data_IF_806850751207
#
_entry.id   IF_806850751207
#
_cell.length_a   1.000
_cell.length_b   1.000
_cell.length_c   1.000
_cell.angle_alpha   90.00
_cell.angle_beta   90.00
_cell.angle_gamma   90.00
#
_symmetry.space_group_name_H-M   'P 1'
#
loop_
_entity.id
_entity.type
_entity.pdbx_description
1 polymer ?
#
# COMPACT_ATOMS: atom_id res chain seq x y z
N UNK A 1 21.36 0.86 3.59
CA UNK A 1 20.54 1.07 4.98
C UNK A 1 18.78 -0.29 4.00
N UNK A 2 18.61 -0.61 5.11
CA UNK A 2 16.98 -1.50 4.84
C UNK A 2 16.29 -0.21 4.76
N UNK A 3 15.23 -0.24 3.52
CA UNK A 3 13.97 0.37 3.38
C UNK A 3 12.57 -0.64 3.19
N UNK A 4 11.70 -0.55 3.90
CA UNK A 4 10.89 -1.20 3.93
C UNK A 4 9.77 -0.38 3.04
N UNK A 5 8.84 -0.65 2.18
CA UNK A 5 8.29 -0.28 1.46
C UNK A 5 7.10 -1.09 0.94
N UNK A 6 5.78 -0.74 1.19
CA UNK A 6 4.43 -1.23 0.54
C UNK A 6 3.83 -0.30 -0.33
N UNK A 7 3.96 -0.70 -1.37
CA UNK A 7 3.37 0.17 -2.83
C UNK A 7 1.77 -0.30 -3.23
N UNK A 8 1.07 -0.14 -1.92
CA UNK A 8 -0.22 -0.44 -2.16
C UNK A 8 -0.91 0.68 -3.29
N UNK A 9 -2.41 0.47 -4.10
CA UNK A 9 -2.76 0.97 -4.97
C UNK A 9 -3.59 2.04 -4.24
N UNK A 10 -3.84 2.28 -2.93
CA UNK A 10 -4.79 3.23 -2.30
C UNK A 10 -3.73 4.30 -1.16
N UNK A 11 -2.36 3.65 -0.32
CA UNK A 11 -1.65 4.35 0.21
C UNK A 11 -0.10 3.48 -0.32
N UNK A 12 0.76 4.52 0.17
CA UNK A 12 2.20 3.71 -0.03
C UNK A 12 2.73 3.58 1.87
N UNK A 13 3.46 2.81 2.10
CA UNK A 13 3.52 2.56 4.00
C UNK A 13 4.58 2.16 4.05
N UNK A 14 5.50 3.30 4.69
CA UNK A 14 7.18 2.70 5.21
C UNK A 14 7.03 2.51 6.73
N UNK A 15 7.60 2.01 7.31
CA UNK A 15 8.24 1.93 8.78
C UNK A 15 7.29 2.98 9.44
N UNK A 16 7.46 4.36 8.90
CA UNK A 16 7.42 5.32 9.53
C UNK A 16 6.22 6.18 9.38
N UNK A 17 5.80 5.68 7.70
CA UNK A 17 4.84 6.97 7.11
C UNK A 17 3.84 5.69 6.33
N UNK A 18 2.76 6.59 6.35
CA UNK A 18 1.38 6.30 5.90
C UNK A 18 1.37 7.49 4.82
N UNK A 19 1.53 7.71 3.21
CA UNK A 19 1.01 7.87 2.37
C UNK A 19 0.17 7.70 1.51
N UNK A 20 -0.96 8.74 0.42
CA UNK A 20 -1.66 8.11 -0.43
C UNK A 20 -0.94 7.89 -1.44
N UNK A 21 -1.45 6.75 -2.36
CA UNK A 21 -0.64 6.30 -3.43
C UNK A 21 -1.15 7.57 -4.90
N UNK A 22 -0.92 8.86 -4.52
CA UNK A 22 -1.11 9.72 -5.25
C UNK A 22 0.08 10.96 -5.81
N UNK A 23 0.36 10.92 -7.04
CA UNK A 23 1.21 11.54 -7.21
C UNK A 23 1.05 12.76 -8.82
N UNK A 24 1.50 14.00 -8.77
CA UNK A 24 1.16 15.02 -9.32
C UNK A 24 2.53 15.86 -9.62
N UNK A 25 2.78 15.70 -10.84
CA UNK A 25 3.76 16.45 -11.45
C UNK A 25 3.48 18.16 -11.71
N UNK A 26 4.26 19.11 -10.89
CA UNK A 26 4.37 20.42 -10.82
C UNK A 26 4.71 20.79 -12.65
N UNK A 27 4.49 22.16 -12.95
CA UNK A 27 4.98 22.39 -14.02
C UNK A 27 4.95 24.10 -13.60
N UNK A 28 5.50 24.29 -12.09
CA UNK A 28 6.39 25.16 -11.92
C UNK A 28 6.90 24.59 -10.60
N UNK A 29 8.48 25.37 -10.59
CA UNK A 29 9.00 25.57 -8.91
C UNK A 29 8.01 26.04 -7.76
N UNK A 30 7.75 25.09 -6.79
CA UNK A 30 6.74 25.38 -6.11
C UNK A 30 7.67 26.16 -5.23
N UNK A 31 6.42 27.21 -4.60
CA UNK A 31 6.76 28.63 -3.25
C UNK A 31 7.74 27.58 -2.52
N UNK A 32 7.22 26.65 -2.12
CA UNK A 32 7.84 25.59 -0.70
C UNK A 32 8.25 24.24 -1.24
N UNK A 33 9.29 24.24 -1.29
CA UNK A 33 9.80 22.65 -1.72
C UNK A 33 10.49 22.12 -0.54
N UNK A 34 8.81 21.88 0.64
CA UNK A 34 9.28 21.66 2.05
C UNK A 34 8.72 20.00 1.89
N UNK A 35 7.64 19.66 0.65
CA UNK A 35 6.82 18.21 0.41
C UNK A 35 6.80 17.62 -0.72
N UNK A 36 8.08 18.48 -1.64
CA UNK A 36 8.17 18.36 -3.15
C UNK A 36 9.86 17.42 -3.60
N UNK A 37 9.60 16.68 -3.81
CA UNK A 37 10.82 15.52 -4.49
C UNK A 37 11.01 16.47 -6.01
N UNK A 38 12.28 17.01 -6.26
CA UNK A 38 12.96 17.59 -7.05
C UNK A 38 13.88 16.13 -7.84
N UNK A 39 13.41 15.31 -8.94
CA UNK A 39 13.52 14.25 -9.41
C UNK A 39 13.69 14.43 -11.26
N UNK A 40 14.98 14.26 -11.78
CA UNK A 40 15.03 14.30 -13.55
C UNK A 40 14.80 15.84 -14.06
N UNK A 41 15.26 17.13 -13.11
CA UNK A 41 14.62 18.17 -13.65
C UNK A 41 12.77 18.66 -13.11
N UNK A 42 12.53 17.91 -12.68
CA UNK A 42 11.14 17.89 -12.41
C UNK A 42 10.55 17.87 -10.90
N UNK A 43 9.13 18.60 -10.35
CA UNK A 43 8.87 18.35 -9.52
C UNK A 43 7.87 17.42 -8.73
N UNK A 44 7.44 16.89 -8.28
CA UNK A 44 6.92 16.15 -7.76
C UNK A 44 6.11 16.20 -6.38
N UNK A 45 4.87 16.19 -6.18
CA UNK A 45 4.21 16.04 -4.87
C UNK A 45 2.98 14.75 -4.72
N UNK A 46 3.16 14.71 -3.78
CA UNK A 46 1.70 13.39 -3.29
C UNK A 46 0.57 14.11 -3.34
N UNK A 47 -0.37 13.89 -3.91
CA UNK A 47 -2.15 14.33 -4.10
C UNK A 47 -2.68 13.18 -3.18
N UNK A 48 -4.25 13.63 -3.05
CA UNK A 48 -5.33 12.53 -2.65
C UNK A 48 -6.15 11.78 -3.44
N UNK A 49 -5.66 12.84 -4.77
CA UNK A 49 -6.06 11.80 -5.79
C UNK A 49 -5.33 10.51 -6.19
N UNK A 50 -5.60 9.28 -5.72
CA UNK A 50 -4.78 8.08 -6.44
C UNK A 50 -4.94 7.82 -7.90
N UNK A 51 -3.67 7.15 -7.78
CA UNK A 51 -3.27 6.85 -9.37
C UNK A 51 -4.65 5.79 -9.13
N UNK A 52 -4.97 5.60 -10.96
CA UNK A 52 -5.76 4.50 -11.42
C UNK A 52 -4.76 3.14 -11.02
N UNK A 53 -5.93 2.51 -10.62
CA UNK A 53 -5.20 0.87 -10.56
C UNK A 53 -4.44 0.47 -11.89
N UNK A 54 -2.98 -0.14 -11.38
CA UNK A 54 -2.59 -0.81 -12.23
C UNK A 54 -2.07 -2.38 -11.88
N UNK A 55 -2.57 -3.27 -12.52
CA UNK A 55 -2.18 -4.90 -12.77
C UNK A 55 -0.25 -4.48 -12.51
N UNK A 56 0.41 -3.89 -13.44
CA UNK A 56 1.33 -3.65 -13.17
C UNK A 56 2.03 -2.23 -13.04
N UNK A 57 2.62 -2.09 -12.44
CA UNK A 57 2.85 -1.19 -11.76
C UNK A 57 4.31 -0.32 -12.44
N UNK A 58 4.85 -1.49 -12.87
CA UNK A 58 6.04 -1.34 -13.79
C UNK A 58 6.25 -0.40 -15.13
N UNK A 59 4.89 -0.21 -15.52
CA UNK A 59 5.27 0.51 -17.13
C UNK A 59 5.27 1.88 -17.07
N UNK A 60 5.24 2.49 -15.98
CA UNK A 60 5.68 3.90 -15.56
C UNK A 60 6.65 4.31 -14.72
N UNK A 61 7.36 5.43 -14.54
CA UNK A 61 7.84 5.56 -13.44
C UNK A 61 6.99 6.27 -12.10
N UNK A 62 5.82 6.37 -12.04
CA UNK A 62 5.00 7.00 -11.16
C UNK A 62 5.54 5.95 -9.88
N UNK A 63 5.27 5.13 -9.66
CA UNK A 63 5.84 4.23 -8.45
C UNK A 63 7.23 4.32 -8.30
N UNK A 64 7.76 4.21 -9.07
CA UNK A 64 9.47 4.69 -8.45
C UNK A 64 9.70 5.63 -8.12
N UNK A 65 9.04 6.84 -8.40
CA UNK A 65 9.13 7.93 -8.24
C UNK A 65 8.37 8.61 -6.61
N UNK A 66 7.10 7.68 -6.43
CA UNK A 66 6.44 7.56 -4.97
C UNK A 66 7.55 6.70 -3.91
N UNK A 67 8.22 5.73 -4.48
CA UNK A 67 8.71 5.25 -3.93
C UNK A 67 10.30 6.14 -3.13
N UNK A 68 10.72 6.81 -4.33
CA UNK A 68 11.62 8.30 -4.15
C UNK A 68 11.38 9.09 -3.01
N UNK A 69 10.13 9.65 -3.23
CA UNK A 69 9.33 10.15 -2.58
C UNK A 69 9.31 10.07 -0.60
N UNK A 70 8.88 8.89 -0.44
CA UNK A 70 8.62 7.78 0.70
C UNK A 70 9.97 7.70 1.28
N UNK A 71 11.23 7.50 0.62
CA UNK A 71 12.43 7.31 0.72
C UNK A 71 13.16 8.45 1.31
N UNK A 72 12.79 9.64 0.73
CA UNK A 72 13.40 11.08 0.75
C UNK A 72 13.10 11.54 2.23
N UNK A 73 11.51 11.43 2.47
CA UNK A 73 10.75 11.74 4.03
C UNK A 73 11.61 10.81 4.89
N UNK A 74 11.63 9.54 4.81
CA UNK A 74 12.34 8.91 5.39
C UNK A 74 14.07 8.82 6.06
N UNK A 75 14.63 9.00 5.12
CA UNK A 75 16.11 9.90 4.82
C UNK A 75 16.27 11.27 6.00
N UNK A 76 15.15 12.16 5.49
CA UNK A 76 15.20 13.45 6.20
C UNK A 76 14.74 13.17 7.61
N UNK A 77 13.94 12.74 7.85
CA UNK A 77 13.29 12.38 9.33
C UNK A 77 14.19 11.96 10.26
N UNK A 78 15.04 10.72 9.81
CA UNK A 78 15.90 9.68 10.36
C UNK A 78 17.68 10.14 10.64
N UNK A 79 17.74 11.37 9.78
CA UNK A 79 19.08 12.04 9.87
C UNK A 79 19.61 11.26 9.08
N UNK A 80 21.68 11.92 9.40
CA UNK A 80 22.25 11.45 8.12
C UNK A 80 23.13 10.12 9.51
N UNK A 81 22.54 10.61 10.89
CA UNK A 81 23.42 9.57 11.97
C UNK A 81 22.29 7.69 12.14
N UNK A 82 21.23 8.05 11.48
CA UNK A 82 20.66 6.71 10.97
C UNK A 82 21.13 5.84 9.85
N UNK A 83 20.99 6.56 8.73
CA UNK A 83 21.77 5.92 7.07
C UNK A 83 22.94 6.69 7.07
N UNK A 84 23.96 6.03 7.08
CA UNK A 84 25.80 6.35 6.44
C UNK A 84 25.55 6.47 5.15
N UNK A 85 26.32 7.63 4.82
CA UNK A 85 26.70 7.90 3.98
C UNK A 85 28.08 7.43 3.75
N UNK A 86 28.56 6.84 2.38
CA UNK A 86 29.87 5.95 1.91
C UNK A 86 29.99 6.85 0.57
N UNK A 87 30.96 7.47 0.46
CA UNK A 87 31.31 8.00 -0.52
C UNK A 87 30.62 9.00 -0.95
N UNK A 88 29.58 9.45 -0.49
CA UNK A 88 28.67 10.68 -1.07
C UNK A 88 27.25 9.67 -1.59
N UNK A 89 26.64 8.43 -1.55
CA UNK A 89 26.06 7.51 -1.78
C UNK A 89 25.88 6.83 -0.42
N UNK A 90 24.48 6.60 -0.77
CA UNK A 90 23.49 5.90 0.53
C UNK A 90 22.82 4.64 -0.59
N UNK A 91 23.70 3.29 0.22
CA UNK A 91 23.34 2.16 -0.01
C UNK A 91 22.18 1.49 0.43
N UNK A 92 21.14 0.77 -0.51
CA UNK A 92 19.59 0.80 -0.30
C UNK A 92 19.63 -0.73 -0.85
N UNK A 93 18.99 -1.64 0.44
CA UNK A 93 18.31 -2.63 0.36
C UNK A 93 16.42 -2.98 0.79
N UNK A 94 16.21 -3.08 -0.65
CA UNK A 94 14.48 -2.26 -0.86
C UNK A 94 14.10 -3.67 0.08
N UNK A 95 13.18 -3.59 0.94
CA UNK A 95 11.90 -5.07 0.73
C UNK A 95 10.76 -4.25 0.63
N UNK A 96 9.99 -5.01 -0.48
CA UNK A 96 8.97 -4.64 -1.46
C UNK A 96 8.19 -5.80 -1.41
N UNK A 97 6.53 -5.91 -1.57
CA UNK A 97 6.12 -6.73 -2.03
C UNK A 97 4.93 -6.05 -3.11
N UNK A 98 4.44 -8.03 -3.58
CA UNK A 98 3.27 -7.48 -4.76
C UNK A 98 2.12 -8.77 -3.92
N UNK A 99 0.86 -8.44 -4.68
CA UNK A 99 -0.09 -9.08 -4.28
C UNK A 99 -0.07 -10.85 -4.77
N UNK A 100 -0.54 -11.61 -3.98
CA UNK A 100 -0.23 -12.70 -4.03
C UNK A 100 -0.93 -12.89 -5.64
N UNK A 101 -1.63 -12.36 -6.02
CA UNK A 101 -1.87 -12.82 -7.60
C UNK A 101 -1.02 -12.60 -8.65
N UNK A 102 -0.48 -11.35 -8.70
CA UNK A 102 0.65 -10.76 -9.04
C UNK A 102 2.04 -11.12 -8.62
N UNK A 103 2.81 -11.76 -7.95
CA UNK A 103 4.16 -12.33 -7.68
C UNK A 103 4.58 -13.27 -8.42
N UNK A 104 4.00 -14.16 -9.02
CA UNK A 104 4.55 -14.85 -9.55
C UNK A 104 5.22 -14.55 -11.15
N UNK A 105 3.98 -13.62 -11.59
CA UNK A 105 3.90 -13.53 -12.97
C UNK A 105 4.91 -11.73 -13.12
N UNK A 106 4.85 -10.82 -11.76
CA UNK A 106 5.84 -9.58 -11.76
C UNK A 106 6.96 -9.62 -11.37
N UNK A 107 7.12 -10.35 -10.33
CA UNK A 107 8.51 -10.18 -9.33
C UNK A 107 9.86 -9.97 -9.75
N UNK A 108 10.23 -11.33 -10.91
CA UNK A 108 11.16 -10.27 -11.42
C UNK A 108 11.32 -8.69 -11.96
N UNK A 109 10.44 -8.63 -12.62
CA UNK A 109 10.60 -7.08 -13.45
C UNK A 109 10.04 -6.30 -12.76
N UNK A 110 9.27 -6.12 -11.53
CA UNK A 110 8.99 -5.52 -10.47
C UNK A 110 10.38 -5.60 -9.22
N UNK A 111 11.01 -6.36 -9.16
CA UNK A 111 12.76 -6.36 -9.00
C UNK A 111 13.36 -5.03 -9.74
N UNK A 112 13.74 -5.76 -10.67
CA UNK A 112 14.41 -4.67 -11.75
C UNK A 112 13.99 -3.11 -12.16
N UNK A 113 13.03 -3.17 -12.05
CA UNK A 113 12.02 -1.88 -12.23
C UNK A 113 12.71 -0.84 -11.16
N UNK A 114 13.09 -1.39 -9.60
CA UNK A 114 13.92 -0.82 -8.81
C UNK A 114 14.99 -0.91 -8.52
N UNK A 115 15.49 -1.93 -9.14
CA UNK A 115 17.35 -2.00 -9.40
C UNK A 115 17.76 -0.88 -10.22
N UNK A 116 17.01 -0.64 -11.36
CA UNK A 116 17.73 -0.11 -12.88
C UNK A 116 19.67 0.15 -12.32
N UNK A 117 19.52 -1.24 -12.49
CA UNK A 117 20.90 -1.61 -13.00
C UNK A 117 21.77 -1.32 -11.97
N UNK A 118 22.01 -1.26 -10.77
CA UNK A 118 22.06 -0.51 -10.22
C UNK A 118 22.82 0.51 -10.29
N UNK A 119 21.87 1.22 -10.99
CA UNK A 119 22.59 2.65 -11.44
C UNK A 119 22.04 3.66 -10.22
N UNK A 120 23.32 4.77 -9.76
CA UNK A 120 23.11 5.70 -8.72
C UNK A 120 21.75 6.64 -9.07
N UNK A 121 20.93 7.18 -8.37
CA UNK A 121 19.85 8.17 -8.81
C UNK A 121 20.03 9.15 -7.44
N UNK A 122 19.88 10.63 -7.41
CA UNK A 122 20.12 11.59 -7.19
C UNK A 122 18.56 12.55 -7.50
N UNK A 123 18.33 12.54 -5.99
CA UNK A 123 17.15 13.58 -5.76
C UNK A 123 17.07 14.50 -5.00
N UNK A 124 16.57 15.46 -4.83
CA UNK A 124 16.63 16.70 -3.77
C UNK A 124 14.96 16.54 -3.24
N UNK A 125 14.87 16.82 -2.25
CA UNK A 125 13.79 16.81 -1.22
C UNK A 125 14.20 17.31 -0.07
N UNK A 126 13.49 18.93 -0.11
CA UNK A 126 13.56 20.06 1.28
C UNK A 126 14.79 21.05 0.70
N UNK A 127 15.81 21.62 1.41
CA UNK A 127 16.97 21.72 1.63
C UNK A 127 18.13 20.72 1.25
N UNK A 128 17.71 19.51 1.41
CA UNK A 128 18.90 18.53 1.09
C UNK A 128 18.89 17.25 -0.23
N UNK A 129 19.60 17.34 -0.73
CA UNK A 129 20.24 16.61 -1.55
C UNK A 129 20.88 15.32 -1.59
N UNK A 130 20.16 13.80 -1.87
CA UNK A 130 20.92 12.62 -1.92
C UNK A 130 21.15 11.96 -3.35
N UNK A 131 22.06 11.35 -2.77
CA UNK A 131 22.30 10.03 -4.05
C UNK A 131 22.23 8.53 -3.56
N UNK A 132 21.60 8.13 -3.75
CA UNK A 132 20.97 6.71 -3.22
C UNK A 132 21.17 5.53 -4.47
N UNK A 133 21.59 4.70 -3.83
CA UNK A 133 21.74 3.04 -4.81
C UNK A 133 20.92 2.21 -4.23
N UNK A 134 19.94 1.62 -5.39
CA UNK A 134 19.34 0.20 -4.73
C UNK A 134 20.47 -0.90 -4.97
N UNK A 135 21.05 -1.00 -4.25
CA UNK A 135 22.21 -3.08 -4.15
C UNK A 135 21.28 -3.62 -4.47
N UNK A 136 20.11 -4.06 -3.62
CA UNK A 136 19.49 -5.30 -3.64
C UNK A 136 18.11 -4.77 -3.25
N UNK A 137 17.16 -5.52 -3.83
CA UNK A 137 15.66 -5.61 -4.12
C UNK A 137 15.51 -7.20 -3.56
N UNK A 138 14.86 -7.12 -2.43
CA UNK A 138 14.21 -8.39 -1.74
C UNK A 138 12.82 -8.36 -1.75
N UNK A 139 12.14 -9.71 -3.00
CA UNK A 139 10.71 -9.34 -3.26
C UNK A 139 9.95 -10.14 -1.96
N UNK A 140 8.67 -9.90 -1.72
CA UNK A 140 7.88 -10.62 -0.66
C UNK A 140 6.52 -10.68 -1.39
N UNK A 141 5.79 -11.82 -1.31
CA UNK A 141 4.05 -11.06 -0.96
C UNK A 141 3.38 -10.67 0.12
N UNK A 142 2.85 -10.06 -0.47
CA UNK A 142 2.18 -9.05 0.85
C UNK A 142 1.18 -10.10 1.57
N UNK A 143 0.71 -9.64 2.76
CA UNK A 143 0.82 -10.39 4.10
C UNK A 143 1.64 -11.66 4.88
N UNK A 144 2.64 -11.75 4.25
CA UNK A 144 3.67 -12.83 4.51
C UNK A 144 4.45 -12.37 5.57
N UNK A 145 4.60 -11.02 5.85
CA UNK A 145 5.52 -10.50 6.59
C UNK A 145 4.57 -10.44 8.00
N UNK A 146 2.93 -10.15 7.88
CA UNK A 146 2.17 -10.89 8.95
C UNK A 146 2.52 -11.53 9.16
N UNK A 147 2.15 -13.08 8.60
CA UNK A 147 2.59 -13.89 9.00
C UNK A 147 4.23 -14.41 9.54
N UNK A 148 4.95 -14.00 9.22
CA UNK A 148 6.62 -13.97 10.27
C UNK A 148 6.12 -12.99 11.38
N UNK A 149 5.89 -12.19 10.99
CA UNK A 149 5.31 -11.65 12.78
C UNK A 149 5.00 -12.48 13.39
N UNK A 150 3.87 -12.72 13.24
CA UNK A 150 3.00 -13.52 14.26
C UNK A 150 3.86 -14.97 14.81
N UNK A 151 4.34 -15.66 13.57
CA UNK A 151 4.92 -16.39 13.98
C UNK A 151 6.63 -16.60 15.23
N UNK A 152 6.72 -15.37 15.06
CA UNK A 152 8.12 -15.05 15.74
C UNK A 152 6.97 -14.39 17.45
N UNK A 153 6.31 -14.23 17.59
CA UNK A 153 5.70 -14.12 18.96
C UNK A 153 4.43 -14.97 19.80
N UNK A 154 4.25 -16.33 18.84
CA UNK A 154 3.17 -17.34 18.77
C UNK A 154 3.21 -18.30 18.03
N UNK A 155 3.46 -19.60 18.29
CA UNK A 155 3.79 -20.93 18.13
C UNK A 155 2.39 -21.08 16.76
N UNK A 156 2.52 -20.52 15.91
CA UNK A 156 1.65 -20.96 14.37
C UNK A 156 1.87 -22.07 14.16
N UNK A 157 2.51 -23.23 14.68
CA UNK A 157 2.65 -24.76 13.90
C UNK A 157 1.52 -25.22 15.01
N UNK A 158 1.00 -24.93 16.13
CA UNK A 158 -0.34 -25.37 16.74
C UNK A 158 -1.64 -26.03 15.76
N UNK A 159 -1.54 -24.68 15.09
CA UNK A 159 -2.80 -24.44 14.19
C UNK A 159 -2.32 -25.37 13.24
N UNK A 160 -3.22 -26.13 12.05
CA UNK A 160 -3.31 -27.18 11.46
C UNK A 160 -3.65 -25.70 9.89
N UNK A 161 -4.07 -25.02 10.36
CA UNK A 161 -4.67 -24.06 9.10
C UNK A 161 -4.40 -22.42 9.64
N UNK A 162 -3.62 -21.24 9.19
CA UNK A 162 -3.47 -20.40 9.72
C UNK A 162 -4.08 -19.29 8.09
N UNK A 163 -4.86 -18.80 8.32
CA UNK A 163 -5.33 -17.91 7.29
C UNK A 163 -5.01 -16.14 7.65
N UNK A 164 -4.55 -15.42 6.57
CA UNK A 164 -3.99 -14.33 6.44
C UNK A 164 -4.65 -13.37 5.83
N UNK A 165 -5.80 -12.51 6.06
CA UNK A 165 -6.33 -11.78 5.57
C UNK A 165 -5.83 -10.28 5.11
N UNK A 166 -5.19 -9.90 4.27
CA UNK A 166 -5.24 -8.38 4.19
C UNK A 166 -6.07 -7.55 2.90
N UNK A 167 -6.68 -6.63 3.69
CA UNK A 167 -7.97 -5.97 3.17
C UNK A 167 -7.26 -4.32 2.95
N UNK A 168 -7.17 -4.70 1.33
CA UNK A 168 -6.40 -3.45 0.56
C UNK A 168 -7.15 -2.95 0.05
N UNK A 169 -6.92 -1.58 -0.50
CA UNK A 169 -8.17 -0.96 -1.47
C UNK A 169 -8.56 -1.39 -2.19
N UNK A 170 -7.86 -1.62 -3.37
CA UNK A 170 -8.27 -2.60 -4.34
C UNK A 170 -8.53 -3.64 -4.24
N UNK A 171 -7.41 -4.53 -3.61
CA UNK A 171 -8.06 -6.58 -2.90
C UNK A 171 -8.01 -6.44 -2.13
N UNK A 172 -8.48 -7.70 -2.08
CA UNK A 172 -8.26 -8.48 -0.43
C UNK A 172 -7.50 -9.43 -1.08
N UNK A 173 -6.28 -9.58 -0.57
CA UNK A 173 -5.18 -10.55 -0.49
C UNK A 173 -5.15 -11.72 1.03
N UNK A 174 -5.02 -12.66 0.66
CA UNK A 174 -5.04 -13.66 1.20
C UNK A 174 -3.94 -14.72 1.11
N UNK A 175 -3.21 -15.30 2.14
CA UNK A 175 -2.27 -16.44 2.40
C UNK A 175 -3.11 -17.80 3.20
N UNK A 176 -3.42 -18.49 2.54
CA UNK A 176 -3.62 -19.77 3.67
C UNK A 176 -2.10 -20.61 3.93
N UNK A 177 -2.07 -20.77 5.11
CA UNK A 177 -1.00 -21.78 5.46
C UNK A 177 -1.58 -22.83 5.89
N UNK A 178 -1.08 -24.06 5.78
CA UNK A 178 -1.31 -25.44 6.77
C UNK A 178 -0.10 -25.72 7.76
N UNK A 179 -0.06 -26.36 8.55
CA UNK A 179 1.42 -26.69 9.14
C UNK A 179 2.34 -25.69 9.16
N UNK A 180 2.65 -24.52 8.51
CA UNK A 180 2.95 -23.69 8.46
C UNK A 180 3.71 -22.89 6.89
N UNK A 181 3.24 -24.37 6.45
CA UNK A 181 3.85 -24.01 4.54
C UNK A 181 2.48 -23.40 3.78
N UNK A 182 2.60 -22.53 3.00
CA UNK A 182 1.77 -21.96 2.11
C UNK A 182 1.45 -22.97 0.97
N UNK A 183 0.08 -22.94 1.74
CA UNK A 183 -0.74 -24.01 0.53
C UNK A 183 -1.57 -23.13 -0.13
N UNK A 184 -1.98 -21.92 -0.27
CA UNK A 184 -3.00 -20.90 -1.06
C UNK A 184 -2.69 -19.66 -0.59
N UNK A 185 -2.52 -19.30 -2.15
CA UNK A 185 -2.53 -17.60 -1.99
C UNK A 185 -3.26 -17.18 -3.40
N UNK A 186 -4.19 -15.86 -3.16
CA UNK A 186 -4.66 -14.86 -3.87
C UNK A 186 -5.15 -14.00 -3.86
N UNK A 187 -5.62 -13.19 -4.66
CA UNK A 187 -6.13 -11.61 -4.50
C UNK A 187 -7.43 -11.88 -4.76
N UNK A 188 -8.36 -11.32 -3.92
CA UNK A 188 -10.11 -10.90 -4.65
C UNK A 188 -10.28 -8.97 -5.02
N UNK A 189 -10.76 -8.80 -5.76
CA UNK A 189 -10.87 -7.36 -6.51
C UNK A 189 -12.31 -6.92 -5.27
N UNK A 190 -12.43 -7.40 -4.00
CA UNK A 190 -13.38 -6.93 -2.95
C UNK A 190 -13.10 -5.59 -1.90
N UNK A 191 -11.59 -5.22 -2.53
CA UNK A 191 -11.24 -4.15 -1.87
C UNK A 191 -12.00 -2.94 -1.16
N UNK A 192 -11.44 -2.21 -0.23
CA UNK A 192 -12.41 -1.08 0.87
C UNK A 192 -12.60 -0.17 -0.34
N UNK A 193 -12.18 0.18 -1.75
CA UNK A 193 -12.79 1.08 -2.79
C UNK A 193 -13.73 0.59 -3.42
N UNK A 194 -14.18 -0.87 -3.17
CA UNK A 194 -15.40 -1.52 -3.78
C UNK A 194 -16.49 -1.23 -3.11
N UNK A 195 -15.96 -1.43 -1.56
CA UNK A 195 -17.39 -1.50 -0.57
C UNK A 195 -17.41 -0.21 -0.31
N UNK A 196 -16.61 1.16 -0.61
CA UNK A 196 -17.22 2.50 -0.40
C UNK A 196 -18.44 3.12 -1.51
N UNK A 197 -17.78 2.62 -2.58
CA UNK A 197 -18.68 2.52 -4.24
C UNK A 197 -19.63 2.05 -4.10
N UNK A 198 -20.06 0.71 -3.64
CA UNK A 198 -21.59 0.34 -3.00
C UNK A 198 -21.65 0.98 -2.28
N UNK A 199 -21.14 1.42 -1.13
CA UNK A 199 -22.08 2.27 0.18
C UNK A 199 -22.41 3.62 -0.48
N UNK A 200 -21.46 3.65 -1.31
CA UNK A 200 -21.76 5.24 -1.98
C UNK A 200 -23.17 5.44 -2.66
N UNK A 201 -23.02 4.76 -3.81
CA UNK A 201 -24.07 4.07 -4.86
C UNK A 201 -25.02 4.04 -4.04
N UNK A 202 -25.63 3.23 -3.14
CA UNK A 202 -26.44 2.68 -2.36
C UNK A 202 -27.01 4.23 -1.06
N UNK A 203 -26.46 4.58 -0.48
CA UNK A 203 -26.78 6.10 -0.12
C UNK A 203 -27.27 6.82 -0.68
N UNK A 204 -26.56 6.99 -2.05
CA UNK A 204 -27.22 8.44 -2.54
C UNK A 204 -28.54 7.90 -3.21
N UNK A 205 -29.00 6.86 -3.69
CA UNK A 205 -30.42 6.20 -4.36
C UNK A 205 -31.19 6.52 -3.22
N UNK A 206 -31.01 5.28 -2.12
CA UNK A 206 -31.56 5.82 -1.11
C UNK A 206 -32.23 6.74 -0.45
N UNK A 207 -31.33 7.66 -0.37
CA UNK A 207 -31.16 8.47 0.84
C UNK A 207 -31.09 10.41 -0.18
N UNK A 208 -30.88 10.17 -1.63
CA UNK A 208 -30.40 10.95 -2.31
C UNK A 208 -29.24 12.04 -1.46
N UNK A 209 -28.34 11.61 -0.68
CA UNK A 209 -26.90 11.90 0.06
C UNK A 209 -26.05 10.95 -0.97
N UNK A 210 -24.68 12.44 -0.69
CA UNK A 210 -23.42 11.60 -1.29
C UNK A 210 -22.82 12.01 -0.26
N UNK A 211 -22.22 10.83 0.32
CA UNK A 211 -20.82 10.24 1.33
C UNK A 211 -19.70 10.69 0.49
N UNK A 212 -18.84 10.56 0.91
CA UNK A 212 -17.55 10.95 0.39
C UNK A 212 -16.37 9.64 1.37
N UNK A 213 -15.51 9.02 1.07
CA UNK A 213 -14.34 7.86 1.79
C UNK A 213 -14.43 8.09 3.02
N UNK A 214 -13.91 9.48 3.12
CA UNK A 214 -13.47 10.05 4.82
C UNK A 214 -14.82 9.66 5.81
N UNK A 215 -16.78 10.16 5.35
CA UNK A 215 -17.46 9.94 5.92
C UNK A 215 -17.96 8.53 6.05
N UNK A 216 -17.47 7.85 4.98
CA UNK A 216 -17.58 6.42 5.07
C UNK A 216 -17.24 5.47 6.26
N UNK A 217 -15.77 5.94 6.01
CA UNK A 217 -14.52 5.74 7.16
C UNK A 217 -14.92 5.62 8.29
N UNK A 218 -15.19 7.34 9.29
CA UNK A 218 -15.56 7.31 10.30
C UNK A 218 -16.81 6.56 10.72
N UNK A 219 -17.90 6.41 9.59
CA UNK A 219 -19.26 5.93 9.98
C UNK A 219 -18.82 4.49 10.56
N UNK A 220 -17.74 3.59 9.35
CA UNK A 220 -17.95 2.20 9.94
C UNK A 220 -16.66 2.50 11.10
N UNK A 221 -16.08 3.11 11.43
CA UNK A 221 -15.37 2.94 12.66
C UNK A 221 -15.89 3.33 13.90
N UNK A 222 -17.64 3.61 13.97
CA UNK A 222 -17.95 4.38 14.81
C UNK A 222 -17.67 5.30 15.42
N UNK A 223 -17.32 6.44 14.95
CA UNK A 223 -17.17 7.61 14.94
C UNK A 223 -18.25 8.77 15.36
N UNK A 224 -17.81 9.29 16.12
CA UNK A 224 -18.84 9.99 16.10
C UNK A 224 -19.18 11.50 14.87
N UNK A 225 -20.45 10.99 14.00
CA UNK A 225 -20.45 11.52 13.18
C UNK A 225 -21.87 12.70 12.99
N UNK A 226 -22.06 13.37 11.74
CA UNK A 226 -22.92 14.40 11.84
C UNK A 226 -24.37 13.41 11.17
N UNK A 227 -23.82 12.53 10.88
CA UNK A 227 -25.42 11.59 10.32
C UNK A 227 -26.68 10.93 11.22
N UNK A 228 -27.41 10.62 10.74
CA UNK A 228 -28.62 10.10 11.47
C UNK A 228 -28.23 8.44 11.62
N UNK A 229 -28.47 8.40 12.85
CA UNK A 229 -28.79 6.97 12.77
C UNK A 229 -29.43 5.88 11.78
N UNK A 230 -30.60 6.04 11.37
CA UNK A 230 -30.82 5.64 9.98
C UNK A 230 -29.78 5.32 8.77
N UNK A 231 -29.22 6.68 8.44
CA UNK A 231 -27.95 6.52 7.69
C UNK A 231 -26.80 5.57 7.63
N UNK A 232 -26.77 5.65 9.25
CA UNK A 232 -25.20 5.05 9.37
C UNK A 232 -26.03 3.64 9.89
N UNK A 233 -27.24 3.45 10.25
CA UNK A 233 -28.22 1.75 10.09
C UNK A 233 -27.56 1.19 8.51
N UNK A 234 -27.63 2.05 7.41
CA UNK A 234 -27.79 1.67 5.60
C UNK A 234 -26.40 1.25 5.84
N UNK A 235 -25.43 2.17 6.28
CA UNK A 235 -24.07 1.93 5.62
C UNK A 235 -23.38 0.32 6.20
N UNK A 236 -24.05 0.48 7.50
CA UNK A 236 -23.48 -1.28 8.41
C UNK A 236 -24.34 -2.12 7.46
N UNK A 237 -25.92 -1.76 7.67
CA UNK A 237 -26.14 -3.13 6.75
C UNK A 237 -25.72 -3.67 5.17
N UNK A 238 -25.41 -2.72 4.66
CA UNK A 238 -23.98 -2.86 3.08
C UNK A 238 -22.82 -3.53 3.41
N UNK A 239 -22.11 -3.42 4.48
CA UNK A 239 -20.96 -3.08 4.83
C UNK A 239 -20.66 -5.07 5.21
N UNK A 240 -22.23 -5.03 5.58
CA UNK A 240 -22.68 -6.61 6.53
C UNK A 240 -22.60 -7.48 5.00
N UNK A 241 -23.55 -6.97 4.38
CA UNK A 241 -23.54 -7.37 2.79
C UNK A 241 -22.16 -8.37 1.95
N UNK A 242 -21.32 -7.13 2.53
CA UNK A 242 -20.12 -7.35 1.76
C UNK A 242 -19.01 -8.00 2.21
N UNK A 243 -19.55 -8.47 3.80
CA UNK A 243 -18.40 -9.51 4.23
C UNK A 243 -19.34 -10.43 3.85
N UNK A 244 -20.54 -10.80 3.94
CA UNK A 244 -21.38 -12.06 3.94
C UNK A 244 -20.59 -12.86 2.23
N UNK A 245 -21.15 -11.55 1.28
CA UNK A 245 -20.48 -12.19 -0.04
C UNK A 245 -19.04 -12.65 0.21
N UNK A 246 -17.90 -12.17 0.48
CA UNK A 246 -16.47 -12.55 0.98
C UNK A 246 -16.31 -13.83 1.63
N UNK A 247 -17.39 -13.65 2.77
CA UNK A 247 -17.01 -14.96 3.20
C UNK A 247 -17.64 -15.92 2.65
N UNK A 248 -18.45 -16.27 1.66
CA UNK A 248 -19.19 -16.80 0.13
C UNK A 248 -17.92 -17.52 -0.06
N UNK A 249 -17.38 -16.36 -0.91
CA UNK A 249 -16.16 -16.87 -1.78
C UNK A 249 -15.26 -17.35 -0.84
N UNK A 250 -14.67 -17.13 0.25
CA UNK A 250 -13.75 -18.23 0.97
C UNK A 250 -14.52 -19.62 1.15
N UNK A 251 -15.57 -19.76 1.48
CA UNK A 251 -16.10 -21.04 1.70
C UNK A 251 -16.02 -21.71 0.15
N UNK A 252 -16.30 -21.21 -0.70
CA UNK A 252 -15.82 -21.90 -2.07
C UNK A 252 -14.70 -22.05 -2.31
N UNK A 253 -13.85 -21.37 -1.91
CA UNK A 253 -12.08 -21.97 -2.24
C UNK A 253 -11.95 -22.59 -1.65
N UNK A 254 -12.81 -23.22 -0.30
CA UNK A 254 -12.16 -24.24 0.69
C UNK A 254 -11.72 -23.46 2.01
N UNK A 255 -12.10 -22.29 2.32
CA UNK A 255 -11.53 -21.53 3.25
C UNK A 255 -12.89 -21.76 3.99
N UNK A 256 -12.71 -22.20 5.38
CA UNK A 256 -13.76 -21.83 6.17
C UNK A 256 -13.23 -21.66 7.79
N UNK A 257 -14.02 -20.66 7.83
CA UNK A 257 -13.75 -19.88 9.80
C UNK A 257 -14.41 -20.17 10.59
#
# INVERSE_FOLDING_TARGET
>A
MIFALDTGNDKIKTENMVTQAGLKKLDYVPERTEDALFYEGEYYMETVNRLAYMYDKTVDDRYYILALLALARELYTGGEKKYPVKNGLIEVTLLVGLPPAHYAALRTKFKDYFLRNNTPVSFGYKDKKYSVVFTEVVMNIQGYAVYLTLASKMNLNEYNKVCIVDFGGMTIDYLLLRYGELDKSDSLELGMITLYNKIRSSINRRCNLLLDEVDIFHILKRDKTRFSEQIIGYVFEIAKEHVIELLGIFREIGIDF
#
